data_IF_233145811692
#
_entry.id   IF_233145811692
#
_cell.length_a   1.000
_cell.length_b   1.000
_cell.length_c   1.000
_cell.angle_alpha   90.00
_cell.angle_beta   90.00
_cell.angle_gamma   90.00
#
_symmetry.space_group_name_H-M   'P 1'
#
loop_
_entity.id
_entity.type
_entity.pdbx_description
1 polymer ?
#
# COMPACT_ATOMS: atom_id res chain seq x y z
N UNK A 1 15.12 -1.50 12.30
CA UNK A 1 13.66 -2.44 12.50
C UNK A 1 13.42 -3.22 11.48
N UNK A 2 13.00 -2.79 9.72
CA UNK A 2 12.69 -3.54 8.93
C UNK A 2 13.01 -5.17 8.93
N UNK A 3 14.69 -5.23 8.83
CA UNK A 3 15.09 -6.47 8.48
C UNK A 3 14.75 -7.56 9.22
N UNK A 4 13.79 -7.50 10.12
CA UNK A 4 13.29 -8.59 10.91
C UNK A 4 11.60 -8.69 10.29
N UNK A 5 10.72 -7.96 9.95
CA UNK A 5 9.93 -8.20 8.83
C UNK A 5 9.83 -8.34 8.01
N UNK A 6 10.83 -7.96 6.80
CA UNK A 6 11.28 -8.97 5.70
C UNK A 6 11.36 -10.49 5.92
N UNK A 7 12.14 -11.01 7.00
CA UNK A 7 12.62 -12.25 7.10
C UNK A 7 11.07 -13.22 7.63
N UNK A 8 10.08 -12.67 8.66
CA UNK A 8 9.40 -13.25 8.96
C UNK A 8 8.37 -13.71 7.73
N UNK A 9 7.67 -12.67 7.10
CA UNK A 9 6.46 -12.40 6.17
C UNK A 9 6.80 -12.79 4.59
N UNK A 10 8.62 -12.63 4.46
CA UNK A 10 8.86 -13.19 3.38
C UNK A 10 8.92 -11.29 2.46
N UNK A 11 9.41 -11.28 1.48
CA UNK A 11 9.70 -10.09 1.00
C UNK A 11 8.26 -9.69 0.17
N UNK A 12 7.35 -10.11 -0.53
CA UNK A 12 6.46 -10.45 -1.31
C UNK A 12 4.92 -10.02 -0.52
N UNK A 13 4.76 -10.16 0.82
CA UNK A 13 3.65 -9.82 1.19
C UNK A 13 3.79 -8.07 2.00
N UNK A 14 5.59 -7.80 2.48
CA UNK A 14 5.77 -6.68 2.48
C UNK A 14 5.56 -5.72 1.15
N UNK A 15 6.26 -6.23 0.38
CA UNK A 15 5.63 -5.38 -1.38
C UNK A 15 4.41 -4.90 -1.09
N UNK A 16 3.28 -5.71 -0.65
CA UNK A 16 2.01 -5.45 -0.98
C UNK A 16 1.57 -4.50 -0.20
N UNK A 17 1.74 -4.64 1.33
CA UNK A 17 1.68 -3.28 2.23
C UNK A 17 1.93 -1.74 1.91
N UNK A 18 3.45 -2.20 1.35
CA UNK A 18 4.25 -0.60 1.16
C UNK A 18 3.29 -0.21 -0.47
N UNK A 19 2.91 -0.82 -1.29
CA UNK A 19 1.90 -0.03 -1.97
C UNK A 19 0.60 0.00 -1.97
N UNK A 20 0.15 -0.41 -0.71
CA UNK A 20 -1.12 0.30 0.17
C UNK A 20 -0.73 1.75 0.71
N UNK A 21 0.17 1.44 1.28
CA UNK A 21 0.89 3.12 1.66
C UNK A 21 1.15 3.82 0.44
N UNK A 22 1.51 3.74 -0.39
CA UNK A 22 2.08 4.40 -1.34
C UNK A 22 0.51 4.89 -2.15
N UNK A 23 -0.51 3.80 -2.33
CA UNK A 23 -1.77 4.79 -2.74
C UNK A 23 -2.55 5.49 -2.55
N UNK A 24 -2.35 5.51 -0.56
CA UNK A 24 -3.12 6.32 -0.02
C UNK A 24 -2.76 7.83 0.10
N UNK A 25 -0.46 8.02 -0.58
CA UNK A 25 -0.29 9.19 -0.31
C UNK A 25 -0.38 9.66 -1.36
N UNK A 26 -1.06 9.24 -2.47
CA UNK A 26 -1.25 9.99 -3.48
C UNK A 26 -2.86 11.11 -3.85
N UNK A 27 -2.96 11.36 -2.61
CA UNK A 27 -3.97 12.09 -2.20
C UNK A 27 -3.33 13.32 -1.38
N UNK A 28 -2.96 14.61 -1.63
CA UNK A 28 -2.02 15.56 -1.09
C UNK A 28 -1.98 16.11 0.84
N UNK A 29 -3.65 15.60 1.40
CA UNK A 29 -3.85 15.55 2.23
C UNK A 29 -4.64 14.31 2.87
N UNK A 30 -4.30 13.10 3.11
CA UNK A 30 -5.14 12.21 4.04
C UNK A 30 -5.68 12.80 5.27
N UNK A 31 -6.98 12.69 5.34
CA UNK A 31 -7.61 12.98 6.51
C UNK A 31 -6.90 12.13 7.77
N UNK A 32 -7.11 12.62 8.99
CA UNK A 32 -6.26 12.48 10.25
C UNK A 32 -7.13 10.72 10.39
N UNK A 33 -8.61 10.96 10.18
CA UNK A 33 -9.37 9.66 9.97
C UNK A 33 -9.22 8.37 9.15
N UNK A 34 -8.76 8.86 7.90
CA UNK A 34 -8.07 8.15 6.91
C UNK A 34 -6.73 7.28 7.13
N UNK A 35 -5.71 8.47 8.17
CA UNK A 35 -4.82 7.82 8.36
C UNK A 35 -4.49 6.85 9.66
N UNK A 36 -5.75 6.70 10.63
CA UNK A 36 -5.42 6.15 11.42
C UNK A 36 -6.80 4.47 10.93
N UNK A 37 -7.43 4.80 9.94
CA UNK A 37 -8.25 3.77 9.21
C UNK A 37 -7.14 2.96 9.03
N UNK A 38 -6.35 3.70 7.77
CA UNK A 38 -4.93 2.86 7.39
C UNK A 38 -4.02 1.93 8.14
N UNK A 39 -3.69 2.35 9.87
CA UNK A 39 -2.75 2.19 10.30
C UNK A 39 -3.20 1.21 10.94
N UNK A 40 -4.87 0.96 11.10
CA UNK A 40 -5.67 -0.20 11.81
C UNK A 40 -5.62 -1.33 10.46
N UNK A 41 -5.52 -1.05 9.08
CA UNK A 41 -6.15 -1.94 8.40
C UNK A 41 -4.76 -2.83 7.88
N UNK A 42 -3.88 -2.14 7.97
CA UNK A 42 -2.18 -2.25 8.03
C UNK A 42 -2.07 -3.70 8.86
N UNK A 43 -2.52 -3.02 10.35
CA UNK A 43 -2.50 -4.11 11.01
C UNK A 43 -2.94 -5.10 11.18
N UNK A 44 -4.13 -5.23 10.80
CA UNK A 44 -4.91 -5.84 10.33
C UNK A 44 -4.47 -7.24 9.48
N UNK A 45 -4.48 -6.61 8.41
CA UNK A 45 -4.08 -7.40 6.81
C UNK A 45 -2.48 -7.75 6.57
N UNK A 46 -1.62 -6.80 7.52
CA UNK A 46 -0.04 -7.31 8.09
C UNK A 46 -0.14 -7.89 9.77
N UNK A 47 -1.09 -8.53 9.87
CA UNK A 47 -1.04 -9.20 11.56
C UNK A 47 0.15 -9.21 12.51
N UNK A 48 0.68 -7.62 12.84
CA UNK A 48 1.27 -7.18 13.35
C UNK A 48 1.06 -5.94 14.58
N UNK A 49 2.23 -5.83 15.64
CA UNK A 49 1.64 -4.79 16.33
C UNK A 49 0.90 -3.48 16.06
N UNK A 50 0.44 -2.42 16.83
CA UNK A 50 0.47 -1.00 16.21
C UNK A 50 1.65 -0.16 15.99
N UNK A 51 2.67 -0.70 16.75
CA UNK A 51 3.99 0.01 16.51
C UNK A 51 4.53 -0.36 15.35
N UNK A 52 4.39 -1.52 14.57
CA UNK A 52 5.05 -2.14 13.34
C UNK A 52 4.12 -1.66 12.28
N UNK A 53 2.68 -1.67 12.31
CA UNK A 53 2.20 -1.19 11.90
C UNK A 53 2.66 0.61 11.18
N UNK A 54 2.84 1.40 12.17
CA UNK A 54 3.15 2.98 12.59
C UNK A 54 4.52 2.87 11.32
N UNK A 55 5.32 1.57 11.85
CA UNK A 55 6.81 1.58 10.99
C UNK A 55 6.50 1.01 9.23
N UNK A 56 5.62 0.77 9.22
CA UNK A 56 5.61 -0.20 7.68
C UNK A 56 5.07 1.56 7.32
N UNK A 57 4.29 2.19 7.61
CA UNK A 57 3.64 3.70 7.14
C UNK A 57 5.15 4.16 7.00
N UNK A 58 5.83 4.78 7.70
CA UNK A 58 7.07 5.29 7.77
C UNK A 58 8.01 5.02 6.78
N UNK A 59 8.15 3.41 6.60
CA UNK A 59 8.98 2.40 5.37
C UNK A 59 8.34 3.32 4.23
N UNK A 60 7.37 3.01 4.03
CA UNK A 60 6.74 2.89 2.86
C UNK A 60 6.51 4.76 2.03
N UNK A 61 6.53 5.61 3.30
CA UNK A 61 7.16 6.76 2.88
C UNK A 61 8.48 7.25 2.33
N UNK A 62 9.30 6.33 3.33
CA UNK A 62 10.67 6.89 2.72
C UNK A 62 10.91 5.90 1.36
N UNK A 63 10.26 4.83 0.84
CA UNK A 63 10.00 4.01 -0.39
C UNK A 63 9.61 4.90 -1.08
N UNK A 64 8.79 5.46 -1.14
CA UNK A 64 8.00 6.43 -2.00
C UNK A 64 8.93 7.65 -2.53
N UNK A 65 9.91 8.24 -1.48
CA UNK A 65 10.96 9.27 -2.12
C UNK A 65 11.84 8.70 -2.47
N UNK A 66 12.47 7.27 -2.37
CA UNK A 66 13.66 6.78 -3.13
C UNK A 66 12.92 6.55 -4.63
N UNK A 67 11.37 6.45 -4.90
CA UNK A 67 10.93 6.03 -6.40
C UNK A 67 10.68 7.19 -6.76
N UNK A 68 10.93 8.66 -6.56
CA UNK A 68 11.03 10.27 -7.04
C UNK A 68 8.81 10.60 -6.62
N UNK A 69 8.55 9.81 -5.61
CA UNK A 69 7.14 10.21 -5.16
C UNK A 69 6.14 8.70 -5.15
N UNK A 70 4.55 9.36 -4.54
CA UNK A 70 3.38 8.59 -4.38
C UNK A 70 3.15 7.74 -5.49
N UNK A 71 3.18 7.99 -6.65
CA UNK A 71 2.81 7.70 -8.65
C UNK A 71 3.80 6.72 -9.42
N UNK A 72 4.96 6.84 -9.15
CA UNK A 72 6.16 6.91 -9.70
C UNK A 72 6.76 4.69 -8.47
N UNK A 73 6.15 5.38 -7.44
CA UNK A 73 6.29 3.98 -6.25
C UNK A 73 4.98 3.32 -6.30
N UNK A 74 3.64 3.28 -6.74
CA UNK A 74 2.86 2.44 -6.76
C UNK A 74 3.02 2.09 -7.84
N UNK A 75 3.44 2.46 -9.25
CA UNK A 75 3.60 1.79 -10.61
C UNK A 75 5.00 0.59 -10.22
N UNK A 76 6.07 0.84 -9.98
CA UNK A 76 7.21 0.34 -9.48
C UNK A 76 6.91 -1.05 -8.73
N UNK A 77 6.28 -0.56 -7.60
CA UNK A 77 6.20 -1.50 -6.46
C UNK A 77 4.74 -2.65 -6.76
N UNK A 78 4.04 -2.37 -7.47
CA UNK A 78 3.17 -3.32 -8.37
C UNK A 78 3.73 -4.11 -9.39
N UNK A 79 4.45 -3.67 -10.55
CA UNK A 79 5.27 -4.71 -11.26
C UNK A 79 5.89 -5.66 -10.65
N UNK A 80 6.87 -4.60 -9.73
CA UNK A 80 7.34 -5.82 -8.39
C UNK A 80 6.86 -7.10 -7.73
N UNK A 81 6.14 -6.34 -7.43
CA UNK A 81 5.11 -7.59 -6.34
C UNK A 81 4.60 -8.38 -7.32
N UNK A 82 3.65 -7.87 -8.73
CA UNK A 82 3.63 -9.18 -9.55
C UNK A 82 4.67 -10.05 -9.95
N UNK A 83 5.97 -9.70 -10.32
CA UNK A 83 7.36 -10.10 -10.43
C UNK A 83 7.65 -11.51 -9.66
N UNK A 84 7.27 -11.58 -8.29
CA UNK A 84 7.85 -11.53 -6.72
C UNK A 84 6.90 -13.36 -7.10
N UNK A 85 5.73 -12.85 -7.50
CA UNK A 85 4.58 -13.72 -6.82
C UNK A 85 3.33 -13.75 -7.74
N UNK A 86 3.58 -13.23 -8.67
CA UNK A 86 2.26 -13.21 -9.62
C UNK A 86 0.85 -12.10 -9.11
N UNK A 87 -0.40 -12.79 -9.28
CA UNK A 87 -1.67 -12.26 -9.18
C UNK A 87 -2.19 -12.94 -7.64
N UNK A 88 -1.72 -13.28 -6.98
CA UNK A 88 -1.76 -13.67 -6.24
C UNK A 88 -1.63 -12.78 -4.77
N UNK A 89 -1.12 -11.83 -4.92
CA UNK A 89 -1.74 -10.30 -4.02
C UNK A 89 -2.51 -9.02 -4.36
N UNK A 90 -2.90 -9.72 -5.46
CA UNK A 90 -3.96 -8.81 -6.30
C UNK A 90 -5.17 -8.50 -5.51
N UNK A 91 -5.62 -9.48 -4.90
CA UNK A 91 -7.06 -9.85 -4.21
C UNK A 91 -6.68 -9.37 -2.67
N UNK A 92 -5.80 -9.74 -1.99
CA UNK A 92 -5.33 -9.07 -0.79
C UNK A 92 -4.62 -7.40 -0.21
N UNK A 93 -3.90 -6.87 -1.79
CA UNK A 93 -3.96 -5.76 -1.80
C UNK A 93 -5.33 -4.85 -2.40
N UNK A 94 -6.55 -5.27 -3.17
CA UNK A 94 -7.51 -4.49 -3.56
C UNK A 94 -8.63 -4.26 -2.67
N UNK A 95 -8.50 -5.80 -1.38
CA UNK A 95 -9.51 -5.37 0.18
C UNK A 95 -8.98 -4.51 0.46
N UNK A 96 -7.77 -3.96 0.80
CA UNK A 96 -7.16 -2.55 1.62
C UNK A 96 -7.21 -1.55 1.08
N UNK A 97 -7.15 -1.45 -0.03
CA UNK A 97 -7.37 -0.53 -1.06
C UNK A 97 -8.85 0.10 -0.88
N UNK A 98 -10.12 -1.07 -0.95
CA UNK A 98 -11.23 -0.76 -1.48
C UNK A 98 -11.86 -0.77 0.50
N UNK A 99 -11.21 -1.03 1.46
CA UNK A 99 -11.19 -0.80 2.89
C UNK A 99 -11.17 0.58 3.24
N UNK A 100 -10.03 0.76 2.50
CA UNK A 100 -9.35 2.43 3.00
C UNK A 100 -10.42 3.65 2.29
N UNK A 101 -10.86 2.90 1.05
CA UNK A 101 -11.65 3.86 -0.03
C UNK A 101 -12.89 3.88 0.60
N UNK A 102 -13.76 3.11 1.44
CA UNK A 102 -14.63 3.05 2.30
C UNK A 102 -14.73 4.15 3.48
N UNK A 103 -13.84 4.21 4.03
CA UNK A 103 -13.32 4.20 5.51
C UNK A 103 -13.31 5.98 5.55
N UNK A 104 -12.82 6.69 3.98
CA UNK A 104 -13.18 8.25 3.72
C UNK A 104 -14.56 8.27 3.71
N UNK A 105 -15.03 9.24 3.88
CA UNK A 105 -17.14 9.72 3.47
C UNK A 105 -16.47 10.25 2.21
N UNK A 106 -15.46 10.31 1.49
CA UNK A 106 -15.35 11.00 0.24
C UNK A 106 -15.02 9.65 -0.50
N UNK A 107 -15.31 10.36 -2.41
CA UNK A 107 -14.96 9.13 -3.15
C UNK A 107 -13.51 9.45 -3.57
N UNK A 108 -12.69 8.13 -4.02
CA UNK A 108 -11.38 7.96 -4.20
C UNK A 108 -11.47 9.13 -5.33
N UNK A 109 -9.32 9.72 -5.28
CA UNK A 109 -9.19 11.33 -5.94
C UNK A 109 -9.11 10.53 -7.14
N UNK A 110 -9.47 11.73 -8.05
CA UNK A 110 -8.71 11.25 -10.26
C UNK A 110 -7.37 10.59 -9.47
N UNK A 111 -6.13 10.87 -8.53
CA UNK A 111 -4.74 10.39 -8.71
C UNK A 111 -5.07 8.68 -8.25
N UNK A 112 -6.13 8.67 -7.18
CA UNK A 112 -6.22 7.46 -6.67
C UNK A 112 -7.16 6.16 -7.88
N UNK A 113 -8.07 6.73 -8.76
CA UNK A 113 -8.68 6.04 -9.94
C UNK A 113 -7.34 5.35 -10.74
N UNK A 114 -6.64 6.61 -11.27
CA UNK A 114 -5.59 6.72 -12.37
C UNK A 114 -4.59 5.79 -11.87
N UNK A 115 -4.04 5.43 -10.22
CA UNK A 115 -3.44 4.04 -9.52
C UNK A 115 -3.94 3.11 -9.76
N UNK A 116 -5.27 2.78 -9.28
CA UNK A 116 -5.88 1.60 -9.66
C UNK A 116 -6.30 0.94 -10.84
N UNK A 117 -5.99 1.93 -12.23
CA UNK A 117 -5.88 1.14 -13.13
C UNK A 117 -4.27 1.08 -13.66
N UNK A 118 -3.32 1.72 -12.94
CA UNK A 118 -2.07 1.37 -12.88
C UNK A 118 -1.50 0.05 -12.13
N UNK A 119 -2.49 0.09 -11.34
CA UNK A 119 -2.49 -1.46 -10.42
C UNK A 119 -2.96 -2.35 -11.44
N UNK A 120 -3.93 -2.42 -12.00
CA UNK A 120 -4.90 -3.56 -12.79
C UNK A 120 -3.54 -3.98 -13.96
N UNK A 121 -3.68 -2.85 -14.67
CA UNK A 121 -2.49 -2.95 -15.70
C UNK A 121 -1.30 -3.88 -15.82
N UNK A 122 -0.40 -3.41 -14.22
CA UNK A 122 0.50 -4.07 -13.73
C UNK A 122 0.44 -5.66 -13.18
N UNK A 123 -1.12 -5.98 -12.84
CA UNK A 123 -1.49 -7.53 -13.09
C UNK A 123 -1.94 -7.82 -14.08
N UNK A 124 -1.99 -7.21 -14.69
CA UNK A 124 -2.82 -7.78 -16.33
C UNK A 124 -3.96 -8.37 -16.32
N UNK A 125 -4.75 -7.47 -15.49
CA UNK A 125 -6.77 -8.00 -15.23
C UNK A 125 -6.89 -6.56 -15.88
#
# INVERSE_FOLDING_TARGET
MAYWYFRLRGISDAGRDLVNVAFLELDDLPSQETRIAMVRELQNAAHVSLHDAEELVILGRWLMTECGGPEPAVSRLSRKLHKLRGTEHLAPLMQVINAIGTSGNAPLSERQISALDDIKCAFKV
#
